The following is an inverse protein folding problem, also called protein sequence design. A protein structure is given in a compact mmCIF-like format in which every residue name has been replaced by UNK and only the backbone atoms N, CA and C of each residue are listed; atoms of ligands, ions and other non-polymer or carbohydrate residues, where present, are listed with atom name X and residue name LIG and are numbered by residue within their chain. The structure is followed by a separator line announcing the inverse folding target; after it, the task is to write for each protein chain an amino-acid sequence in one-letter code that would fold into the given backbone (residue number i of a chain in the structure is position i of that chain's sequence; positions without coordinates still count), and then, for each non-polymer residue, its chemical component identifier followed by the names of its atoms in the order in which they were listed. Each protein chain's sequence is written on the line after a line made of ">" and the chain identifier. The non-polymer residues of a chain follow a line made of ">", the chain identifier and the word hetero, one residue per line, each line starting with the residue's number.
data_IF_149205817003
#
_entry.id   IF_149205817003
#
_cell.length_a   1.000
_cell.length_b   1.000
_cell.length_c   1.000
_cell.angle_alpha   90.00
_cell.angle_beta   90.00
_cell.angle_gamma   90.00
#
_symmetry.space_group_name_H-M   'P 1'
#
loop_
_entity.id
_entity.type
_entity.pdbx_description
1 polymer ?
#
# COMPACT_ATOMS: atom_id res chain seq x y z
N UNK A 1 7.96 -0.99 -18.27
CA UNK A 1 8.10 -2.32 -17.47
C UNK A 1 9.01 -2.56 -16.62
N UNK A 2 10.26 -2.44 -16.26
CA UNK A 2 10.84 -1.65 -15.36
C UNK A 2 10.62 -1.27 -14.01
N UNK A 3 10.07 -0.36 -14.43
CA UNK A 3 9.34 0.98 -13.28
C UNK A 3 8.54 0.02 -12.91
N UNK A 4 7.24 -0.71 -13.49
CA UNK A 4 6.66 -1.59 -12.79
C UNK A 4 6.37 -2.76 -12.24
N UNK A 5 7.90 -3.77 -12.50
CA UNK A 5 8.48 -4.31 -11.65
C UNK A 5 9.39 -4.23 -10.65
N UNK A 6 9.81 -2.93 -10.18
CA UNK A 6 10.34 -2.12 -9.15
C UNK A 6 9.44 -1.48 -8.44
N UNK A 7 8.11 -1.01 -8.69
CA UNK A 7 7.17 -1.45 -7.70
C UNK A 7 6.40 -2.20 -7.26
N UNK A 8 6.86 -3.07 -8.24
CA UNK A 8 6.31 -4.55 -7.56
C UNK A 8 6.76 -5.28 -6.19
N UNK A 9 8.30 -5.15 -6.13
CA UNK A 9 9.27 -5.49 -5.48
C UNK A 9 9.05 -5.00 -4.01
N UNK A 10 8.80 -3.37 -4.49
CA UNK A 10 8.72 -2.47 -3.25
C UNK A 10 6.83 -2.93 -2.63
N UNK A 11 6.45 -3.30 -3.32
CA UNK A 11 4.93 -3.47 -3.15
C UNK A 11 5.25 -4.52 -1.92
N UNK A 12 5.68 -5.65 -2.88
CA UNK A 12 5.38 -7.16 -1.69
C UNK A 12 6.52 -6.64 -0.39
N UNK A 13 7.60 -5.41 -0.45
CA UNK A 13 8.46 -5.54 0.80
C UNK A 13 7.67 -4.73 1.56
N UNK A 14 6.58 -3.93 1.37
CA UNK A 14 5.56 -2.89 1.75
C UNK A 14 4.86 -4.03 2.53
N UNK A 15 4.25 -4.80 2.05
CA UNK A 15 3.46 -6.12 2.14
C UNK A 15 3.88 -6.94 3.34
N UNK A 16 4.88 -7.40 3.62
CA UNK A 16 5.79 -7.91 4.41
C UNK A 16 5.83 -7.51 5.54
N UNK A 17 6.21 -6.01 5.38
CA UNK A 17 5.92 -4.71 6.68
C UNK A 17 4.82 -4.56 7.61
N UNK A 18 3.63 -4.34 6.60
CA UNK A 18 2.81 -4.36 6.90
C UNK A 18 1.98 -5.54 7.82
N UNK A 19 2.05 -6.76 7.01
CA UNK A 19 1.79 -7.77 7.65
C UNK A 19 2.39 -8.69 9.22
N UNK A 20 3.40 -7.98 9.22
CA UNK A 20 4.48 -8.33 10.67
C UNK A 20 4.10 -7.17 11.56
N UNK A 21 4.28 -6.03 11.17
CA UNK A 21 3.01 -4.77 12.03
C UNK A 21 2.16 -5.32 12.47
N UNK A 22 1.06 -5.61 11.64
CA UNK A 22 -0.52 -5.75 11.97
C UNK A 22 -0.81 -7.17 12.83
N UNK A 23 -0.06 -8.14 12.92
CA UNK A 23 0.23 -9.06 13.21
C UNK A 23 0.02 -9.61 15.13
N UNK A 24 0.43 -8.33 16.00
CA UNK A 24 -0.03 -8.24 17.07
C UNK A 24 -1.10 -7.63 17.96
N UNK A 25 -1.49 -6.96 16.47
CA UNK A 25 -3.06 -6.14 17.01
C UNK A 25 -4.37 -6.66 16.30
N UNK A 26 -3.83 -7.77 15.49
CA UNK A 26 -5.20 -8.69 14.93
C UNK A 26 -6.48 -9.12 15.89
N UNK A 27 -5.78 -9.75 16.74
CA UNK A 27 -6.27 -10.02 18.30
C UNK A 27 -7.23 -9.03 19.38
N UNK A 28 -6.31 -7.70 19.04
CA UNK A 28 -7.02 -6.55 20.21
C UNK A 28 -7.75 -5.84 19.60
N UNK A 29 -8.57 -5.53 20.61
CA UNK A 29 -9.60 -4.44 19.59
C UNK A 29 -9.23 -2.99 19.22
N UNK A 30 -7.46 -2.80 20.26
CA UNK A 30 -6.76 -1.62 19.63
C UNK A 30 -6.21 -1.27 18.12
N UNK A 31 -6.79 -0.39 17.79
CA UNK A 31 -6.45 0.09 16.40
C UNK A 31 -7.15 -0.85 15.19
N UNK A 32 -8.22 -1.22 15.88
CA UNK A 32 -8.70 -2.64 14.92
C UNK A 32 -9.23 -2.27 13.43
N UNK A 33 -9.87 -1.23 13.38
CA UNK A 33 -10.67 -0.40 12.26
C UNK A 33 -8.99 0.31 11.32
N UNK A 34 -8.33 0.78 11.94
CA UNK A 34 -7.09 1.11 11.34
C UNK A 34 -5.96 0.03 11.19
N UNK A 35 -5.65 -0.91 11.69
CA UNK A 35 -5.25 -1.77 11.06
C UNK A 35 -5.96 -3.52 9.81
N UNK A 36 -7.62 -3.11 10.25
CA UNK A 36 -8.16 -3.85 8.95
C UNK A 36 -8.41 -2.92 7.54
N UNK A 37 -8.24 -1.54 7.79
CA UNK A 37 -7.99 -0.60 6.54
C UNK A 37 -6.56 -0.84 6.00
N UNK A 38 -5.40 -0.55 7.00
CA UNK A 38 -4.15 -1.28 6.15
C UNK A 38 -4.10 -2.68 5.77
N UNK A 39 -4.38 -3.24 6.15
CA UNK A 39 -4.45 -5.14 5.19
C UNK A 39 -5.28 -5.17 4.34
N UNK A 40 -6.48 -4.36 4.07
CA UNK A 40 -7.30 -4.18 3.21
C UNK A 40 -6.85 -3.42 1.75
N UNK A 41 -6.14 -2.41 2.10
CA UNK A 41 -5.74 -1.57 1.15
C UNK A 41 -4.37 -2.02 0.41
N UNK A 42 -3.40 -2.61 1.53
CA UNK A 42 -2.22 -3.37 1.13
C UNK A 42 -2.83 -4.51 -0.07
N UNK A 43 -3.80 -5.36 0.62
CA UNK A 43 -4.74 -6.00 -0.15
C UNK A 43 -4.95 -5.75 -2.14
N UNK A 44 -5.92 -5.08 -1.81
CA UNK A 44 -5.97 -4.25 -3.09
C UNK A 44 -4.94 -3.35 -4.00
N UNK A 45 -3.89 -3.09 -3.49
CA UNK A 45 -2.48 -2.51 -4.10
C UNK A 45 -1.72 -3.57 -4.57
N UNK A 46 -1.40 -4.48 -3.91
CA UNK A 46 -1.00 -6.01 -4.86
C UNK A 46 -1.79 -6.25 -5.92
N UNK A 47 -3.53 -6.52 -5.77
CA UNK A 47 -4.23 -6.75 -6.97
C UNK A 47 -3.81 -5.82 -7.88
N UNK A 48 -4.17 -4.34 -7.67
CA UNK A 48 -4.53 -3.77 -8.69
C UNK A 48 -3.36 -3.31 -9.18
N UNK A 49 -1.92 -3.49 -9.08
CA UNK A 49 -0.44 -3.57 -9.37
C UNK A 49 -0.48 -4.86 -10.38
N UNK A 50 -0.93 -6.09 -10.34
CA UNK A 50 -1.62 -7.22 -11.26
C UNK A 50 -1.93 -6.49 -12.49
N UNK A 51 -3.44 -6.03 -11.70
CA UNK A 51 -4.04 -5.43 -13.20
C UNK A 51 -3.86 -4.77 -13.85
N UNK A 52 -2.72 -3.90 -13.47
CA UNK A 52 -1.92 -2.83 -14.66
C UNK A 52 -1.00 -3.73 -15.36
N UNK A 53 -0.21 -5.07 -15.00
CA UNK A 53 0.52 -5.54 -15.85
C UNK A 53 -0.55 -6.20 -17.25
N UNK A 54 -1.84 -6.72 -16.63
CA UNK A 54 -2.96 -7.37 -17.69
C UNK A 54 -3.40 -6.21 -18.44
N UNK A 55 -3.33 -5.19 -18.19
CA UNK A 55 -4.72 -4.40 -19.03
C UNK A 55 -3.98 -4.08 -20.47
N UNK A 56 -4.85 -4.23 -21.34
CA UNK A 56 -5.15 -4.44 -22.31
C UNK A 56 -5.43 -3.03 -23.35
N UNK A 57 -6.06 -2.22 -23.11
CA UNK A 57 -6.30 -0.79 -23.48
C UNK A 57 -5.90 0.33 -22.57
N UNK A 58 -6.31 1.31 -23.18
CA UNK A 58 -5.29 2.54 -22.42
C UNK A 58 -5.95 3.17 -21.14
N UNK A 59 -7.79 2.87 -21.51
CA UNK A 59 -8.19 2.89 -20.52
C UNK A 59 -8.52 2.28 -19.36
N UNK A 60 -8.27 1.26 -19.59
CA UNK A 60 -8.32 0.21 -18.60
C UNK A 60 -6.65 0.45 -17.71
N UNK A 61 -5.75 0.68 -18.23
CA UNK A 61 -4.29 1.23 -17.73
C UNK A 61 -4.53 2.15 -16.92
N UNK A 62 -5.16 3.57 -17.47
CA UNK A 62 -5.44 4.31 -16.72
C UNK A 62 -6.13 4.03 -14.94
N UNK A 63 -7.25 3.45 -15.58
CA UNK A 63 -8.38 3.54 -14.61
C UNK A 63 -7.60 2.56 -13.19
N UNK A 64 -6.82 1.61 -13.70
CA UNK A 64 -5.69 0.85 -13.16
C UNK A 64 -4.91 1.22 -11.94
N UNK A 65 -4.57 2.32 -12.64
CA UNK A 65 -3.04 3.18 -11.94
C UNK A 65 -3.78 4.28 -11.23
N UNK A 66 -5.15 5.14 -11.15
CA UNK A 66 -5.84 5.59 -10.46
C UNK A 66 -6.33 4.72 -9.42
N UNK A 67 -7.05 3.43 -9.42
CA UNK A 67 -7.33 2.75 -8.08
C UNK A 67 -5.99 2.44 -6.97
N UNK A 68 -4.55 2.02 -7.82
CA UNK A 68 -3.34 1.68 -7.40
C UNK A 68 -3.26 2.79 -7.04
N UNK A 69 -2.95 4.22 -7.23
CA UNK A 69 -2.59 5.60 -6.60
C UNK A 69 -3.69 5.69 -5.47
N UNK A 70 -4.84 5.51 -5.31
CA UNK A 70 -5.74 5.47 -4.47
C UNK A 70 -5.63 4.76 -3.41
N UNK A 71 -5.33 3.43 -3.24
CA UNK A 71 -4.94 2.01 -2.36
C UNK A 71 -3.46 3.05 -1.56
N UNK A 72 -2.69 3.13 -2.66
CA UNK A 72 -0.85 3.80 -1.49
C UNK A 72 -1.74 4.90 -0.82
N UNK A 73 -2.35 5.57 -1.30
CA UNK A 73 -2.89 6.85 -0.77
C UNK A 73 -3.43 6.51 0.98
N UNK A 74 -4.10 5.68 0.75
CA UNK A 74 -4.87 5.26 1.59
C UNK A 74 -3.74 4.39 3.08
N UNK A 75 -2.88 3.77 2.29
CA UNK A 75 -1.88 2.98 3.06
C UNK A 75 -0.80 4.10 3.95
N UNK A 76 -0.42 4.74 3.27
CA UNK A 76 0.48 6.04 3.73
C UNK A 76 -0.40 6.59 4.54
N UNK A 77 -1.85 7.16 4.23
CA UNK A 77 -2.56 7.49 5.29
C UNK A 77 -3.40 7.55 6.82
N UNK A 78 -3.25 5.93 6.41
CA UNK A 78 -3.45 5.13 7.96
C UNK A 78 -2.12 4.86 8.35
N UNK A 79 -0.96 4.86 8.00
CA UNK A 79 0.14 4.72 8.65
C UNK A 79 0.92 5.98 9.27
N UNK A 80 0.70 7.22 8.53
CA UNK A 80 0.62 8.47 9.19
C UNK A 80 -0.26 8.64 10.61
N UNK A 81 -1.54 8.31 10.38
CA UNK A 81 -2.25 7.74 11.62
C UNK A 81 -1.59 7.26 12.69
N UNK A 82 -1.68 5.86 12.44
CA UNK A 82 -0.91 5.21 13.49
C UNK A 82 0.57 6.01 14.68
N UNK A 83 1.38 6.27 13.64
CA UNK A 83 2.76 6.95 13.85
C UNK A 83 2.07 7.85 15.09
N UNK A 84 1.29 9.03 14.70
CA UNK A 84 0.72 10.11 15.71
C UNK A 84 -0.07 9.48 17.07
N UNK A 85 -0.46 8.43 16.82
CA UNK A 85 -1.03 7.56 17.85
C UNK A 85 0.02 6.93 18.70
N UNK A 86 1.09 6.94 18.44
CA UNK A 86 2.38 5.94 19.35
C UNK A 86 3.01 5.25 18.48
N UNK A 87 2.07 4.26 17.91
CA UNK A 87 2.83 3.30 17.12
C UNK A 87 4.10 3.84 15.96
N UNK A 88 5.35 3.78 16.66
CA UNK A 88 6.68 4.32 15.77
C UNK A 88 7.20 3.29 15.10
N UNK A 89 6.72 1.95 15.22
CA UNK A 89 6.95 0.73 14.43
C UNK A 89 6.52 1.46 12.65
N UNK A 90 5.58 2.18 12.66
CA UNK A 90 5.19 2.01 11.15
C UNK A 90 5.96 3.28 10.57
N UNK A 91 6.53 4.17 11.29
CA UNK A 91 7.64 4.79 10.46
C UNK A 91 8.43 4.49 8.95
N UNK A 92 9.12 3.06 9.52
CA UNK A 92 9.68 2.55 8.00
C UNK A 92 8.62 2.49 7.02
N UNK A 93 7.49 2.23 7.17
CA UNK A 93 6.49 1.83 6.16
C UNK A 93 6.24 3.36 5.47
N UNK A 94 5.77 4.55 6.29
CA UNK A 94 5.37 5.39 6.17
C UNK A 94 6.61 5.60 4.77
N UNK A 95 7.72 5.47 4.75
CA UNK A 95 8.76 6.33 3.88
C UNK A 95 8.85 5.25 2.74
N UNK A 96 8.43 4.05 2.44
CA UNK A 96 8.24 3.08 1.80
C UNK A 96 6.85 3.42 1.01
N UNK A 97 6.01 3.63 1.37
CA UNK A 97 5.04 3.81 1.16
C UNK A 97 4.93 5.30 0.08
N UNK A 98 5.47 5.84 0.72
CA UNK A 98 5.47 7.54 -0.01
C UNK A 98 6.70 7.24 -1.61
N UNK A 99 7.81 6.50 -1.43
CA UNK A 99 8.59 6.04 -2.33
C UNK A 99 7.41 5.16 -3.45
N UNK A 100 5.93 4.22 -3.18
CA UNK A 100 5.49 3.48 -3.84
C UNK A 100 4.60 4.60 -4.60
N UNK A 101 4.27 5.65 -3.91
CA UNK A 101 3.09 7.01 -4.58
C UNK A 101 3.67 7.62 -5.52
N UNK A 102 5.06 8.11 -4.92
CA UNK A 102 5.98 8.73 -6.08
C UNK A 102 6.11 7.86 -7.61
N UNK A 103 6.52 6.82 -7.04
CA UNK A 103 6.71 5.67 -8.50
C UNK A 103 5.30 5.87 -8.91
N UNK A 104 4.19 5.28 -8.87
CA UNK A 104 3.09 5.12 -9.45
C UNK A 104 2.44 6.67 -10.15
N UNK A 105 2.73 7.65 -9.49
CA UNK A 105 2.41 9.06 -9.84
C UNK A 105 3.05 9.74 -11.41
N UNK A 106 4.43 8.72 -12.10
CA UNK A 106 4.63 8.66 -12.91
C UNK A 106 4.92 7.43 -13.74
N UNK A 107 3.63 7.03 -13.62
CA UNK A 107 2.97 5.76 -14.81
C UNK A 107 1.50 6.34 -15.44
#
# INVERSE_FOLDING_TARGET
>A
MNKIIDLQEKSDSLSTMICSFSKPFMLTKEHSTEIRQLLSSESDLRLGLEFITEGKTEKELKQNILLVTQEAEIILYTLMQLDKIGLKEALPMIDKAKEIVAIIKTL
#
